data_IF_477932336407
#
_entry.id   IF_477932336407
#
_cell.length_a   1.000
_cell.length_b   1.000
_cell.length_c   1.000
_cell.angle_alpha   90.00
_cell.angle_beta   90.00
_cell.angle_gamma   90.00
#
_symmetry.space_group_name_H-M   'P 1'
#
loop_
_entity.id
_entity.type
_entity.pdbx_description
1 polymer ?
#
# COMPACT_ATOMS: atom_id res chain seq x y z
N UNK A 1 -23.22 -2.87 -14.53
CA UNK A 1 -22.55 -3.77 -14.61
C UNK A 1 -21.37 -3.69 -13.23
N UNK A 2 -22.17 -4.61 -12.56
CA UNK A 2 -21.84 -4.48 -11.43
C UNK A 2 -21.80 -5.92 -10.56
N UNK A 3 -21.42 -7.00 -10.94
CA UNK A 3 -21.55 -8.28 -10.27
C UNK A 3 -20.84 -9.08 -10.73
N UNK A 4 -19.86 -8.95 -11.07
CA UNK A 4 -18.72 -9.98 -10.83
C UNK A 4 -17.12 -9.19 -9.56
N UNK A 5 -17.36 -8.18 -9.70
CA UNK A 5 -16.52 -7.57 -8.64
C UNK A 5 -16.58 -7.66 -7.12
N UNK A 6 -18.33 -7.84 -6.60
CA UNK A 6 -18.36 -7.96 -5.47
C UNK A 6 -17.71 -9.04 -4.68
N UNK A 7 -17.09 -10.32 -5.20
CA UNK A 7 -16.36 -11.63 -4.32
C UNK A 7 -14.37 -11.40 -4.83
N UNK A 8 -13.98 -10.28 -5.62
CA UNK A 8 -12.52 -10.53 -5.83
C UNK A 8 -11.25 -10.15 -4.86
N UNK A 9 -12.10 -8.88 -4.05
CA UNK A 9 -11.01 -8.82 -3.10
C UNK A 9 -11.02 -8.38 -1.36
N UNK A 10 -12.22 -9.46 -1.10
CA UNK A 10 -12.64 -9.54 -0.04
C UNK A 10 -11.50 -10.42 0.78
N UNK A 11 -11.12 -11.29 -0.33
CA UNK A 11 -9.85 -12.36 0.24
C UNK A 11 -8.19 -11.93 0.68
N UNK A 12 -8.01 -10.49 0.18
CA UNK A 12 -7.01 -9.45 1.01
C UNK A 12 -7.31 -8.96 2.27
N UNK A 13 -8.44 -8.66 2.42
CA UNK A 13 -8.84 -8.26 3.71
C UNK A 13 -9.04 -9.26 4.93
N UNK A 14 -9.32 -10.53 4.43
CA UNK A 14 -9.80 -11.58 4.94
C UNK A 14 -7.74 -11.76 5.73
N UNK A 15 -6.83 -11.82 5.21
CA UNK A 15 -5.43 -12.39 5.17
C UNK A 15 -5.14 -10.90 5.72
N UNK A 16 -5.48 -9.60 5.72
CA UNK A 16 -4.90 -8.62 6.59
C UNK A 16 -5.69 -8.71 7.55
N UNK A 17 -6.40 -9.34 8.33
CA UNK A 17 -6.84 -9.26 9.88
C UNK A 17 -6.00 -10.32 10.54
N UNK A 18 -4.79 -11.23 10.13
CA UNK A 18 -4.16 -11.78 10.90
C UNK A 18 -3.19 -10.75 11.61
N UNK A 19 -2.53 -9.84 10.42
CA UNK A 19 -1.72 -8.38 10.60
C UNK A 19 -2.54 -7.47 11.71
N UNK A 20 -3.71 -7.28 11.71
CA UNK A 20 -4.62 -5.94 12.74
C UNK A 20 -4.52 -7.00 13.97
N UNK A 21 -4.59 -8.25 13.91
CA UNK A 21 -5.01 -8.98 15.33
C UNK A 21 -3.80 -9.40 15.71
N UNK A 22 -3.14 -9.49 15.25
CA UNK A 22 -1.43 -9.94 16.02
C UNK A 22 -1.03 -8.63 16.36
N UNK A 23 -0.75 -7.27 15.65
CA UNK A 23 -0.93 -5.92 16.27
C UNK A 23 -1.42 -5.48 17.42
N UNK A 24 -3.05 -5.85 17.79
CA UNK A 24 -4.01 -5.65 18.59
C UNK A 24 -3.29 -6.58 19.72
N UNK A 25 -3.13 -7.88 19.36
CA UNK A 25 -2.78 -8.44 20.67
C UNK A 25 -1.75 -8.17 21.42
N UNK A 26 -0.27 -7.93 20.71
CA UNK A 26 1.19 -7.15 21.40
C UNK A 26 0.74 -5.94 21.77
N UNK A 27 -0.25 -5.31 21.60
CA UNK A 27 -0.75 -3.64 22.29
C UNK A 27 -1.00 -4.07 23.55
N UNK A 28 -2.26 -5.36 23.49
CA UNK A 28 -3.09 -5.41 24.78
C UNK A 28 -2.29 -6.24 25.80
N UNK A 29 -0.99 -7.04 25.67
CA UNK A 29 -0.51 -7.64 26.28
C UNK A 29 0.81 -6.52 26.78
N UNK A 30 1.23 -5.82 26.18
CA UNK A 30 1.96 -4.49 27.10
C UNK A 30 1.67 -3.79 27.88
N UNK A 31 0.01 -3.46 27.48
CA UNK A 31 -0.70 -3.01 28.82
C UNK A 31 -0.74 -3.77 29.75
N UNK A 32 -1.14 -4.88 29.91
CA UNK A 32 -1.55 -5.67 30.61
C UNK A 32 -0.24 -5.95 31.46
N UNK A 33 1.09 -6.12 31.02
CA UNK A 33 2.68 -6.26 31.91
C UNK A 33 2.75 -4.92 32.24
N UNK A 34 2.25 -3.41 31.67
CA UNK A 34 2.58 -2.12 32.78
C UNK A 34 1.82 -2.03 33.58
N UNK A 35 0.47 -2.68 33.25
CA UNK A 35 -0.53 -2.53 34.59
C UNK A 35 -0.27 -4.02 35.91
N UNK A 36 0.52 -4.89 35.80
CA UNK A 36 0.52 -5.79 36.88
C UNK A 36 2.04 -5.24 37.63
N UNK A 37 2.91 -4.07 36.82
CA UNK A 37 4.25 -4.16 37.19
C UNK A 37 3.68 -2.61 38.14
N UNK A 38 2.44 -2.28 38.36
CA UNK A 38 1.85 -0.97 39.28
C UNK A 38 1.72 -1.87 40.50
N UNK A 39 1.66 -2.89 40.66
CA UNK A 39 1.03 -4.13 42.03
C UNK A 39 2.14 -4.50 42.86
N UNK A 40 3.10 -3.73 43.57
CA UNK A 40 3.77 -4.03 44.68
C UNK A 40 2.71 -4.89 45.57
N UNK A 41 3.81 -6.68 45.26
CA UNK A 41 3.15 -7.34 46.22
C UNK A 41 3.72 -7.19 47.53
N UNK A 42 2.69 -7.61 49.10
CA UNK A 42 3.71 -7.39 50.34
C UNK A 42 4.57 -8.45 50.42
N UNK A 43 5.70 -7.60 50.91
CA UNK A 43 6.66 -8.91 51.55
C UNK A 43 5.98 -10.12 52.76
N UNK A 44 6.36 -10.65 52.58
CA UNK A 44 5.80 -12.26 53.89
C UNK A 44 7.11 -11.89 54.78
N UNK A 45 6.74 -11.76 55.43
CA UNK A 45 7.94 -11.43 56.98
C UNK A 45 8.22 -12.59 57.75
N UNK A 46 9.04 -13.25 57.44
CA UNK A 46 9.25 -14.58 57.88
C UNK A 46 9.54 -14.40 59.40
N UNK A 47 8.22 -15.52 60.11
CA UNK A 47 8.24 -15.93 61.60
C UNK A 47 10.24 -16.58 61.86
N UNK A 48 10.68 -16.08 63.02
CA UNK A 48 11.68 -16.46 63.54
C UNK A 48 11.59 -16.47 65.42
N UNK A 49 11.72 -17.62 66.35
CA UNK A 49 10.57 -17.97 67.15
C UNK A 49 12.04 -17.82 68.36
N UNK A 50 11.59 -17.42 69.28
CA UNK A 50 11.92 -17.45 70.24
C UNK A 50 12.65 -16.60 71.32
N UNK A 51 12.88 -16.40 72.77
CA UNK A 51 11.63 -16.88 73.85
C UNK A 51 11.75 -15.83 75.20
N UNK A 52 10.55 -15.84 75.58
CA UNK A 52 9.58 -14.39 76.74
C UNK A 52 10.75 -14.55 77.77
N UNK A 53 10.60 -13.36 78.51
CA UNK A 53 10.41 -13.15 79.68
C UNK A 53 10.69 -12.13 79.87
N UNK A 54 9.61 -10.97 80.71
CA UNK A 54 9.30 -9.74 82.22
C UNK A 54 9.20 -8.41 81.43
N UNK A 55 8.11 -7.97 82.45
CA UNK A 55 8.36 -7.12 82.50
C UNK A 55 8.74 -6.61 83.85
N UNK A 56 8.81 -5.53 84.24
CA UNK A 56 7.74 -3.91 84.57
C UNK A 56 8.93 -2.57 84.55
N UNK A 57 8.21 -1.58 84.51
CA UNK A 57 7.66 -0.32 85.01
C UNK A 57 8.69 0.85 84.60
N UNK A 58 8.78 1.89 85.58
CA UNK A 58 8.58 3.00 84.87
C UNK A 58 8.95 3.83 84.94
N UNK A 59 9.11 5.48 84.54
CA UNK A 59 9.90 7.04 84.64
C UNK A 59 9.76 7.99 83.92
N UNK A 60 8.93 8.75 83.51
CA UNK A 60 8.84 9.97 84.07
C UNK A 60 9.97 11.24 83.39
N UNK A 61 9.66 11.97 82.92
CA UNK A 61 9.93 13.89 82.96
C UNK A 61 11.52 13.90 82.18
N UNK A 62 11.74 15.23 81.56
CA UNK A 62 11.69 16.50 81.53
C UNK A 62 11.83 17.20 80.49
N UNK A 63 11.30 17.91 80.27
CA UNK A 63 11.63 19.12 79.92
C UNK A 63 12.48 19.75 78.62
N UNK A 64 12.25 21.17 77.94
CA UNK A 64 13.22 22.06 77.69
C UNK A 64 13.11 22.44 75.95
N UNK A 65 12.36 22.76 75.05
CA UNK A 65 12.26 24.42 75.60
C UNK A 65 13.47 25.27 74.77
N UNK A 66 13.29 25.55 73.33
CA UNK A 66 13.58 26.74 73.33
C UNK A 66 13.46 27.29 72.15
N UNK A 67 12.15 28.10 71.30
CA UNK A 67 11.71 29.38 70.58
C UNK A 67 13.04 30.54 71.06
N UNK A 68 13.20 31.28 70.32
CA UNK A 68 11.62 32.33 70.00
C UNK A 68 12.41 33.16 68.57
N UNK A 69 11.30 33.64 68.11
CA UNK A 69 11.08 35.14 67.59
C UNK A 69 11.21 35.19 66.27
N UNK A 70 10.55 36.32 65.37
CA UNK A 70 9.33 37.30 65.21
C UNK A 70 9.49 37.77 63.78
N UNK A 71 8.31 37.87 62.97
CA UNK A 71 8.58 38.42 61.92
C UNK A 71 7.04 39.05 61.09
N UNK A 72 6.68 39.54 61.66
CA UNK A 72 5.41 40.05 61.24
C UNK A 72 5.17 40.85 60.18
N UNK A 73 3.94 40.73 59.66
CA UNK A 73 3.59 41.79 59.46
C UNK A 73 2.01 41.87 58.31
N UNK A 74 0.57 41.78 58.87
CA UNK A 74 -0.23 42.49 58.24
C UNK A 74 -1.17 42.07 56.63
N UNK A 75 -2.16 42.13 56.43
CA UNK A 75 -3.00 42.30 57.70
C UNK A 75 -4.62 42.85 56.38
N UNK A 76 -5.90 42.54 56.26
CA UNK A 76 -7.22 42.17 55.88
C UNK A 76 -7.88 41.22 55.13
N UNK A 77 -8.43 40.32 55.97
CA UNK A 77 -10.15 40.79 56.22
C UNK A 77 -10.42 40.70 54.85
N UNK A 78 -11.77 40.08 54.59
CA UNK A 78 -12.99 39.90 55.53
C UNK A 78 -13.96 38.84 54.65
N UNK A 79 -14.82 37.08 54.51
CA UNK A 79 -15.52 37.18 55.40
C UNK A 79 -16.46 36.04 55.29
N UNK A 80 -16.30 35.28 56.81
CA UNK A 80 -17.34 33.66 56.75
C UNK A 80 -19.10 34.19 56.49
N UNK A 81 -19.93 33.46 56.79
CA UNK A 81 -19.57 32.43 57.66
C UNK A 81 -20.19 30.85 57.61
N UNK A 82 -20.19 30.68 58.32
CA UNK A 82 -20.41 29.02 58.93
C UNK A 82 -21.87 28.98 58.66
N UNK A 83 -22.63 27.65 58.54
CA UNK A 83 -23.59 26.78 58.85
C UNK A 83 -23.07 25.53 58.88
N UNK A 84 -22.86 24.58 60.30
CA UNK A 84 -23.33 23.30 60.83
C UNK A 84 -24.37 24.05 61.53
N UNK A 85 -25.62 22.25 61.21
CA UNK A 85 -25.58 21.56 62.20
C UNK A 85 -25.72 20.49 62.21
N UNK A 86 -24.84 19.77 63.46
CA UNK A 86 -24.67 18.34 63.98
C UNK A 86 -26.46 17.72 63.68
N UNK A 87 -26.21 16.13 63.15
CA UNK A 87 -27.05 14.85 63.62
C UNK A 87 -26.67 14.19 63.40
N UNK A 88 -26.48 13.02 64.48
CA UNK A 88 -26.00 11.67 64.33
C UNK A 88 -26.95 10.79 63.26
N UNK A 89 -26.49 9.97 62.76
CA UNK A 89 -27.24 8.73 61.70
C UNK A 89 -26.75 7.72 61.29
N UNK A 90 -26.21 6.90 62.26
CA UNK A 90 -25.11 5.85 61.61
C UNK A 90 -26.07 5.52 60.22
N UNK A 91 -25.29 5.30 58.76
CA UNK A 91 -25.77 3.97 58.10
C UNK A 91 -24.32 3.59 56.91
N UNK A 92 -23.89 2.80 56.42
CA UNK A 92 -22.69 2.34 55.40
C UNK A 92 -22.07 3.04 54.71
N UNK A 93 -20.63 2.97 55.60
CA UNK A 93 -19.37 2.77 54.19
C UNK A 93 -19.26 1.68 53.30
N UNK A 94 -20.03 2.80 52.26
CA UNK A 94 -19.67 2.24 50.87
C UNK A 94 -19.54 2.79 49.59
N UNK A 95 -19.23 4.10 49.67
CA UNK A 95 -19.08 5.03 48.48
C UNK A 95 -17.56 5.41 47.92
N UNK A 96 -16.49 5.21 49.26
CA UNK A 96 -15.48 5.65 48.44
C UNK A 96 -14.46 4.43 47.15
N UNK A 97 -14.98 3.41 47.57
CA UNK A 97 -14.54 2.51 46.27
C UNK A 97 -14.72 2.91 45.05
N UNK A 98 -15.50 3.24 44.43
CA UNK A 98 -16.33 3.71 43.24
C UNK A 98 -16.06 4.44 42.49
N UNK A 99 -15.68 5.81 43.02
CA UNK A 99 -15.01 6.80 42.31
C UNK A 99 -13.26 6.73 42.18
N UNK A 100 -12.58 6.10 42.75
CA UNK A 100 -11.33 5.56 42.76
C UNK A 100 -11.31 4.12 41.77
N UNK A 101 -12.06 3.68 41.42
CA UNK A 101 -11.82 2.47 40.56
C UNK A 101 -12.23 3.28 39.08
N UNK A 102 -13.07 4.22 38.89
CA UNK A 102 -13.19 5.30 37.67
C UNK A 102 -12.13 6.01 37.02
N UNK A 103 -11.81 6.45 38.33
CA UNK A 103 -10.49 7.28 37.75
C UNK A 103 -8.96 6.17 37.89
N UNK A 104 -8.93 5.15 38.65
CA UNK A 104 -7.41 4.43 38.18
C UNK A 104 -7.87 3.52 36.58
N UNK A 105 -9.18 3.33 35.94
CA UNK A 105 -9.58 3.06 34.78
C UNK A 105 -9.11 4.49 33.69
N UNK A 106 -9.56 5.52 33.89
CA UNK A 106 -9.45 6.46 33.08
C UNK A 106 -7.85 6.98 32.95
N UNK A 107 -6.91 7.04 34.14
CA UNK A 107 -5.39 7.01 34.10
C UNK A 107 -4.62 5.81 33.52
N UNK A 108 -5.34 4.61 33.58
CA UNK A 108 -4.81 3.65 32.78
C UNK A 108 -5.01 3.81 30.72
N UNK A 109 -6.43 4.53 30.87
CA UNK A 109 -6.93 4.68 29.67
C UNK A 109 -6.08 5.96 28.70
N UNK A 110 -5.54 6.65 29.89
CA UNK A 110 -4.62 7.99 29.18
C UNK A 110 -3.13 7.33 28.65
N UNK A 111 -2.38 6.11 29.37
CA UNK A 111 -0.63 5.95 29.16
C UNK A 111 -1.00 5.56 27.66
N UNK A 112 0.29 6.68 27.21
CA UNK A 112 0.84 6.10 25.75
C UNK A 112 1.74 4.71 25.94
N UNK A 113 1.67 4.04 24.64
CA UNK A 113 2.61 2.36 24.32
C UNK A 113 3.36 2.98 23.35
N UNK A 114 4.76 2.65 23.38
CA UNK A 114 5.51 3.27 22.29
C UNK A 114 5.44 1.68 21.82
N UNK A 115 5.16 1.46 20.69
CA UNK A 115 5.43 0.28 19.77
C UNK A 115 7.23 -0.03 19.69
N UNK A 116 8.36 -0.83 19.80
CA UNK A 116 8.98 -1.61 19.97
C UNK A 116 9.52 -2.34 18.59
N UNK A 117 10.35 -2.79 18.16
CA UNK A 117 10.57 -3.80 17.45
C UNK A 117 9.98 -5.09 17.71
N UNK A 118 10.34 -5.32 19.00
CA UNK A 118 10.31 -6.86 19.48
C UNK A 118 8.47 -7.09 19.34
N UNK A 119 8.01 -5.50 19.12
CA UNK A 119 6.23 -6.20 19.32
C UNK A 119 5.75 -6.32 18.10
N UNK A 120 6.74 -6.12 17.07
CA UNK A 120 5.95 -5.62 15.50
C UNK A 120 6.26 -7.42 14.93
N UNK A 121 7.47 -7.98 15.31
CA UNK A 121 7.77 -9.39 14.35
C UNK A 121 6.93 -10.31 14.41
N UNK A 122 5.99 -11.01 15.30
CA UNK A 122 4.59 -11.39 14.91
C UNK A 122 3.86 -10.56 13.85
N UNK A 123 3.66 -9.40 13.94
CA UNK A 123 2.25 -8.81 12.93
C UNK A 123 3.36 -8.30 10.97
N UNK A 124 4.61 -8.23 11.33
CA UNK A 124 4.88 -8.03 10.30
C UNK A 124 5.34 -9.50 9.57
N UNK A 125 5.71 -11.05 9.89
CA UNK A 125 5.70 -11.98 9.70
C UNK A 125 4.38 -11.89 8.83
N UNK A 126 3.15 -11.80 10.25
CA UNK A 126 1.55 -11.95 9.16
C UNK A 126 1.46 -11.14 8.60
N UNK A 127 1.67 -9.81 7.95
CA UNK A 127 1.89 -9.04 7.08
C UNK A 127 2.46 -9.36 5.82
N UNK A 128 4.05 -10.31 5.66
CA UNK A 128 4.80 -10.63 5.02
C UNK A 128 3.58 -11.95 4.28
N UNK A 129 3.04 -12.52 5.04
CA UNK A 129 2.60 -13.70 4.75
C UNK A 129 1.15 -13.23 3.67
N UNK A 130 0.42 -12.44 4.37
CA UNK A 130 -0.70 -11.84 3.71
C UNK A 130 -0.50 -11.44 2.25
N UNK A 131 1.02 -10.66 2.59
CA UNK A 131 1.05 -10.08 0.99
C UNK A 131 1.32 -11.09 -0.32
N UNK A 132 2.48 -11.84 -0.13
CA UNK A 132 2.77 -12.95 -0.62
C UNK A 132 1.85 -13.99 -1.21
N UNK A 133 0.68 -14.72 0.09
CA UNK A 133 -0.56 -15.07 -0.54
C UNK A 133 -1.20 -14.49 -1.75
N UNK A 134 -1.24 -13.16 -2.24
CA UNK A 134 -2.29 -12.36 -2.81
C UNK A 134 -0.81 -11.99 -4.03
N UNK A 135 -0.04 -12.94 -4.30
CA UNK A 135 0.80 -12.73 -5.90
C UNK A 135 1.66 -11.16 -5.57
N UNK A 136 2.02 -11.24 -4.50
CA UNK A 136 3.16 -9.88 -3.90
C UNK A 136 4.58 -10.36 -4.31
N UNK A 137 5.47 -10.12 -5.30
CA UNK A 137 6.86 -11.11 -5.22
C UNK A 137 7.18 -10.57 -4.11
N UNK A 138 8.14 -11.51 -3.39
CA UNK A 138 9.30 -11.88 -1.83
C UNK A 138 9.77 -10.35 -2.02
N UNK A 139 10.31 -9.88 -2.48
CA UNK A 139 11.38 -8.94 -2.55
C UNK A 139 10.42 -7.40 -2.35
N UNK A 140 9.45 -7.41 -3.06
CA UNK A 140 8.37 -6.49 -2.74
C UNK A 140 7.27 -6.30 -1.62
N UNK A 141 7.13 -7.33 -0.81
CA UNK A 141 6.48 -7.81 0.05
C UNK A 141 7.62 -7.17 1.56
N UNK A 142 8.80 -8.17 1.25
CA UNK A 142 10.06 -7.48 2.18
C UNK A 142 10.22 -5.88 2.62
N UNK A 143 9.98 -5.16 1.48
CA UNK A 143 9.85 -4.02 0.98
C UNK A 143 8.81 -2.74 1.72
N UNK A 144 7.70 -3.40 1.73
CA UNK A 144 6.53 -2.99 2.07
C UNK A 144 6.13 -3.17 3.77
N UNK A 145 6.60 -4.22 4.23
CA UNK A 145 6.83 -4.71 5.45
C UNK A 145 7.99 -3.73 6.62
N UNK A 146 8.84 -3.34 5.64
CA UNK A 146 10.14 -2.74 6.06
C UNK A 146 9.44 -1.08 6.24
N UNK A 147 8.96 -0.80 5.54
CA UNK A 147 8.36 0.26 5.59
C UNK A 147 7.41 0.74 6.86
N UNK A 148 5.90 -0.23 6.44
CA UNK A 148 5.11 -0.18 7.38
C UNK A 148 6.05 -0.41 8.97
N UNK A 149 6.61 -1.30 9.25
CA UNK A 149 7.61 -1.62 10.33
C UNK A 149 8.44 0.02 10.73
N UNK A 150 9.28 0.43 9.99
CA UNK A 150 9.83 1.98 9.94
C UNK A 150 8.50 2.85 10.70
N UNK A 151 8.05 2.95 9.91
CA UNK A 151 6.65 3.88 10.25
C UNK A 151 5.88 3.79 11.59
N UNK A 152 6.09 2.31 12.00
CA UNK A 152 4.56 2.01 13.12
C UNK A 152 5.98 2.10 14.89
N UNK A 153 7.00 1.45 14.27
CA UNK A 153 8.08 1.88 15.32
C UNK A 153 8.55 3.03 16.15
N UNK A 154 8.31 3.97 17.14
CA UNK A 154 8.40 4.89 18.03
C UNK A 154 7.14 5.44 17.75
N UNK A 155 6.09 5.25 16.81
CA UNK A 155 4.95 5.57 17.56
C UNK A 155 4.28 5.43 18.68
N UNK A 156 4.03 6.16 19.17
CA UNK A 156 3.08 6.97 20.80
C UNK A 156 1.88 6.65 20.54
N UNK A 157 0.97 5.50 21.13
CA UNK A 157 -0.40 5.09 21.03
C UNK A 157 -1.05 5.13 22.52
N UNK A 158 -2.34 6.04 22.25
CA UNK A 158 -2.97 6.03 23.45
C UNK A 158 -4.26 4.97 23.84
N UNK A 159 -3.46 3.93 24.94
CA UNK A 159 -4.72 2.94 25.45
C UNK A 159 -5.86 3.21 24.64
N UNK A 160 -6.55 2.30 24.30
CA UNK A 160 -8.10 1.94 23.89
C UNK A 160 -8.51 2.65 22.55
N UNK A 161 -6.99 3.13 21.76
CA UNK A 161 -7.34 3.06 19.97
C UNK A 161 -7.41 2.45 19.41
N UNK A 162 -8.13 2.68 17.88
CA UNK A 162 -8.34 0.84 17.41
C UNK A 162 -6.39 0.85 16.59
N UNK A 163 -6.14 -0.15 16.93
CA UNK A 163 -4.69 -0.70 16.55
C UNK A 163 -4.42 -1.39 15.20
N UNK A 164 -5.42 -2.07 14.70
CA UNK A 164 -6.19 -2.44 13.40
C UNK A 164 -5.80 -0.77 12.61
N UNK A 165 -6.65 -0.12 12.98
CA UNK A 165 -7.11 1.41 11.95
C UNK A 165 -5.04 1.85 12.05
N UNK A 166 -4.39 1.80 12.87
CA UNK A 166 -3.11 2.65 12.44
C UNK A 166 -2.32 1.41 11.61
N UNK A 167 -2.48 0.02 12.11
CA UNK A 167 -2.09 -0.84 10.67
C UNK A 167 -2.26 -0.42 9.62
N UNK A 168 -3.05 -0.24 9.38
CA UNK A 168 -4.00 -0.26 7.80
C UNK A 168 -3.90 1.03 7.75
N UNK A 169 -3.51 2.25 7.93
CA UNK A 169 -3.04 3.57 7.70
C UNK A 169 -1.35 3.27 7.45
N UNK A 170 -0.56 2.50 7.60
CA UNK A 170 0.27 2.08 7.61
C UNK A 170 1.09 2.01 6.44
N UNK A 171 0.19 0.59 6.24
CA UNK A 171 -0.07 -0.09 5.05
C UNK A 171 -0.27 0.70 3.78
N UNK A 172 -1.73 1.29 4.24
CA UNK A 172 -2.23 2.33 3.14
C UNK A 172 -0.94 3.37 2.57
N UNK A 173 -0.17 3.52 3.48
CA UNK A 173 0.91 4.74 3.30
C UNK A 173 2.28 4.22 2.59
N UNK A 174 2.18 3.20 2.62
CA UNK A 174 3.38 2.65 2.74
C UNK A 174 3.61 1.89 1.25
N UNK A 175 2.11 1.06 0.69
CA UNK A 175 1.44 1.13 -0.59
C UNK A 175 1.43 2.33 -1.51
N UNK A 176 0.97 3.36 -1.17
CA UNK A 176 0.94 4.37 -2.10
C UNK A 176 2.37 4.96 -1.95
N UNK A 177 3.06 4.88 -1.36
CA UNK A 177 4.42 5.67 -1.56
C UNK A 177 5.10 5.20 -2.56
N UNK A 178 5.06 3.38 -2.36
CA UNK A 178 6.15 2.74 -3.47
C UNK A 178 5.36 2.57 -4.87
N UNK A 179 4.25 3.08 -4.72
CA UNK A 179 3.17 2.89 -6.15
C UNK A 179 3.24 4.21 -6.77
N UNK A 180 3.51 5.31 -6.11
CA UNK A 180 3.81 6.76 -6.30
C UNK A 180 5.21 7.19 -6.62
N UNK A 181 6.43 6.23 -6.38
CA UNK A 181 7.88 6.58 -6.54
C UNK A 181 7.91 6.92 -7.85
N UNK A 182 7.41 6.43 -8.70
CA UNK A 182 7.46 6.60 -10.38
C UNK A 182 6.74 6.98 -11.06
N UNK A 183 6.20 8.33 -11.31
CA UNK A 183 5.09 8.80 -11.89
C UNK A 183 5.13 8.97 -13.69
N UNK A 184 4.35 9.09 -14.34
CA UNK A 184 4.52 9.01 -15.40
C UNK A 184 2.98 9.55 -15.69
N UNK A 185 2.38 10.63 -16.19
CA UNK A 185 0.88 10.84 -16.61
C UNK A 185 0.88 10.79 -17.77
N UNK A 186 0.24 10.17 -18.33
CA UNK A 186 0.36 9.34 -19.55
C UNK A 186 0.09 10.67 -20.67
N UNK A 187 -1.66 11.09 -20.27
CA UNK A 187 -1.50 12.54 -20.98
C UNK A 187 -1.11 13.75 -21.10
N UNK A 188 -1.11 14.25 -19.42
CA UNK A 188 0.51 15.46 -19.99
C UNK A 188 1.48 14.78 -20.60
N UNK A 189 1.85 14.09 -20.80
CA UNK A 189 3.38 13.82 -21.86
C UNK A 189 2.47 13.24 -23.20
N UNK A 190 1.54 12.93 -23.24
CA UNK A 190 0.98 12.60 -25.09
C UNK A 190 1.06 14.15 -25.48
N UNK A 191 0.83 15.27 -24.48
CA UNK A 191 0.15 16.74 -24.73
C UNK A 191 1.31 17.58 -25.02
N UNK A 192 2.45 17.39 -24.03
CA UNK A 192 3.78 17.57 -23.96
C UNK A 192 4.44 17.21 -24.85
N UNK A 193 5.12 16.30 -25.34
CA UNK A 193 5.64 15.63 -26.44
C UNK A 193 5.76 16.33 -27.85
N UNK A 194 6.56 16.07 -28.19
CA UNK A 194 6.71 16.70 -30.00
C UNK A 194 5.85 15.83 -30.84
N UNK A 195 5.05 15.74 -31.53
CA UNK A 195 4.04 14.70 -32.44
C UNK A 195 5.22 14.45 -34.17
N UNK A 196 4.83 12.88 -34.56
CA UNK A 196 4.15 12.30 -34.21
C UNK A 196 4.65 11.58 -32.56
N UNK A 197 3.90 11.09 -31.49
CA UNK A 197 4.60 10.33 -30.67
C UNK A 197 4.29 9.24 -30.87
N UNK A 198 5.27 8.34 -30.49
CA UNK A 198 5.76 7.39 -30.79
C UNK A 198 5.93 5.93 -30.00
N UNK A 199 4.92 5.38 -29.78
CA UNK A 199 4.70 4.70 -28.26
C UNK A 199 4.63 3.18 -29.15
N UNK A 200 5.48 2.00 -28.34
CA UNK A 200 6.02 0.75 -28.64
C UNK A 200 5.62 -0.34 -27.91
N UNK A 201 4.61 -1.09 -28.49
CA UNK A 201 4.28 -1.76 -27.22
C UNK A 201 4.75 -3.31 -27.16
N UNK A 202 5.46 -3.80 -25.96
CA UNK A 202 6.12 -5.10 -25.95
C UNK A 202 5.01 -5.85 -25.27
N UNK A 203 5.97 -7.14 -24.83
CA UNK A 203 5.61 -8.32 -24.10
C UNK A 203 5.23 -9.95 -24.04
N UNK A 204 4.79 -10.68 -23.26
CA UNK A 204 4.62 -12.07 -24.24
C UNK A 204 3.75 -12.46 -24.82
N UNK A 205 3.22 -13.85 -25.63
CA UNK A 205 2.27 -14.09 -26.14
C UNK A 205 0.59 -14.09 -25.65
N UNK A 206 -0.28 -13.93 -25.80
CA UNK A 206 -1.66 -14.00 -25.00
C UNK A 206 -2.03 -13.41 -24.04
N UNK A 207 -0.90 -12.59 -23.84
CA UNK A 207 -1.17 -11.66 -22.98
C UNK A 207 -2.53 -10.11 -22.75
N UNK A 208 -2.72 -9.96 -24.73
CA UNK A 208 -3.71 -9.05 -25.08
C UNK A 208 -2.97 -7.80 -24.98
N UNK A 209 -2.14 -7.92 -25.85
CA UNK A 209 -0.64 -6.75 -26.55
C UNK A 209 -1.78 -6.14 -28.16
N UNK A 210 -1.99 -6.58 -28.45
CA UNK A 210 -2.90 -6.35 -30.11
C UNK A 210 -3.84 -5.56 -29.41
N UNK A 211 -4.85 -6.47 -28.44
CA UNK A 211 -6.58 -5.80 -27.62
C UNK A 211 -5.76 -4.31 -27.50
N UNK A 212 -5.09 -4.48 -26.33
CA UNK A 212 -4.45 -3.01 -25.54
C UNK A 212 -4.09 -1.66 -26.82
N UNK A 213 -3.25 -2.20 -27.89
CA UNK A 213 -3.37 -1.21 -28.90
C UNK A 213 -4.70 -0.80 -29.00
N UNK A 214 -5.60 -1.86 -29.38
CA UNK A 214 -6.73 -0.82 -30.02
C UNK A 214 -7.39 -0.26 -28.80
N UNK A 215 -7.03 -0.57 -27.58
CA UNK A 215 -7.79 0.05 -27.06
C UNK A 215 -7.48 1.49 -26.14
N UNK A 216 -5.76 1.67 -26.45
CA UNK A 216 -5.11 2.39 -26.12
C UNK A 216 -5.77 3.59 -27.48
N UNK A 217 -5.62 3.04 -28.32
CA UNK A 217 -5.99 3.86 -29.66
C UNK A 217 -7.56 4.68 -29.52
N UNK A 218 -8.29 3.73 -29.41
CA UNK A 218 -9.52 4.35 -28.49
C UNK A 218 -9.74 5.31 -28.10
N UNK A 219 -9.00 4.94 -26.84
CA UNK A 219 -8.93 6.03 -25.16
C UNK A 219 -8.27 7.56 -25.76
N UNK A 220 -7.02 7.50 -26.90
CA UNK A 220 -6.58 8.79 -27.68
C UNK A 220 -7.62 9.46 -27.99
N UNK A 221 -8.21 8.36 -29.32
CA UNK A 221 -9.05 8.80 -30.08
C UNK A 221 -10.55 9.90 -29.46
N UNK A 222 -10.69 8.88 -28.51
CA UNK A 222 -11.87 9.87 -27.30
C UNK A 222 -11.45 11.41 -26.77
N UNK A 223 -10.08 11.04 -26.91
CA UNK A 223 -9.25 12.75 -26.17
C UNK A 223 -8.85 13.68 -27.76
N UNK A 224 -9.92 13.19 -29.21
CA UNK A 224 -9.54 14.05 -30.15
C UNK A 224 -8.06 13.51 -30.70
N UNK A 225 -7.29 12.81 -29.90
CA UNK A 225 -6.04 12.44 -31.10
C UNK A 225 -6.04 11.82 -32.09
N UNK A 226 -5.39 12.34 -33.32
CA UNK A 226 -5.40 11.10 -34.61
C UNK A 226 -4.48 10.18 -34.27
N UNK A 227 -4.70 9.02 -34.59
CA UNK A 227 -3.92 7.83 -34.36
C UNK A 227 -3.84 7.16 -35.70
N UNK A 228 -2.17 6.39 -36.06
CA UNK A 228 -1.70 5.36 -36.65
C UNK A 228 -1.36 4.07 -36.26
N UNK A 229 -1.39 2.98 -36.40
CA UNK A 229 -1.10 1.77 -36.05
C UNK A 229 -0.18 0.93 -37.10
N UNK A 230 0.85 0.71 -36.47
CA UNK A 230 1.89 -0.51 -37.24
C UNK A 230 1.91 -1.27 -37.22
N UNK A 231 1.67 -2.84 -37.81
CA UNK A 231 1.41 -4.05 -37.80
C UNK A 231 3.06 -4.71 -37.65
N UNK A 232 3.91 -4.19 -36.91
CA UNK A 232 5.27 -4.16 -36.37
C UNK A 232 5.31 -5.99 -36.16
N UNK A 233 3.83 -7.15 -35.34
CA UNK A 233 3.96 -8.37 -35.60
C UNK A 233 4.04 -9.29 -36.39
N UNK A 234 4.87 -9.02 -37.16
CA UNK A 234 5.52 -9.78 -38.98
C UNK A 234 5.03 -11.15 -39.19
N UNK A 235 5.71 -12.30 -37.73
CA UNK A 235 6.09 -13.54 -37.70
C UNK A 235 4.89 -14.07 -37.55
N UNK A 236 3.89 -13.54 -36.58
CA UNK A 236 3.01 -14.70 -35.90
C UNK A 236 1.35 -14.46 -36.94
N UNK A 237 1.30 -15.71 -37.47
CA UNK A 237 -0.02 -16.05 -38.68
C UNK A 237 -1.64 -15.15 -37.73
N UNK A 238 -2.05 -14.44 -38.52
CA UNK A 238 -3.25 -13.59 -38.54
C UNK A 238 -2.96 -12.07 -37.80
N UNK A 239 -1.96 -12.05 -37.19
CA UNK A 239 -1.59 -10.80 -36.44
C UNK A 239 -1.52 -9.68 -37.31
N UNK A 240 -1.29 -9.12 -38.07
CA UNK A 240 -1.42 -8.26 -38.85
C UNK A 240 -2.83 -7.92 -39.62
N UNK A 241 -3.86 -9.12 -39.68
CA UNK A 241 -5.17 -9.07 -39.99
C UNK A 241 -5.93 -9.00 -38.90
N UNK A 242 -5.58 -9.06 -37.64
CA UNK A 242 -6.10 -8.35 -36.60
C UNK A 242 -5.73 -7.36 -36.52
N UNK A 243 -4.80 -6.96 -36.05
CA UNK A 243 -4.77 -5.56 -35.83
C UNK A 243 -5.93 -4.72 -36.95
N UNK A 244 -5.31 -4.88 -38.23
CA UNK A 244 -6.27 -4.32 -39.12
C UNK A 244 -7.85 -4.31 -39.18
N UNK A 245 -8.37 -5.43 -38.79
CA UNK A 245 -9.85 -5.90 -37.71
C UNK A 245 -10.03 -4.59 -37.27
N UNK A 246 -8.90 -4.52 -36.35
CA UNK A 246 -8.89 -3.47 -35.06
C UNK A 246 -9.02 -1.99 -35.65
N UNK A 247 -8.23 -1.60 -36.77
CA UNK A 247 -8.00 -0.18 -37.66
C UNK A 247 -8.98 0.01 -38.68
N UNK A 248 -9.99 -1.22 -39.22
CA UNK A 248 -11.17 -0.83 -39.79
C UNK A 248 -12.11 -0.50 -38.40
N UNK A 249 -12.47 -1.22 -37.87
CA UNK A 249 -13.57 -1.07 -36.45
C UNK A 249 -13.10 0.40 -36.23
N UNK A 250 -12.43 0.94 -36.14
CA UNK A 250 -11.81 2.08 -35.49
C UNK A 250 -11.80 3.69 -36.25
N UNK A 251 -11.69 2.91 -37.99
CA UNK A 251 -11.28 3.94 -38.63
C UNK A 251 -10.47 4.69 -38.75
N UNK A 252 -9.49 3.52 -38.50
CA UNK A 252 -7.73 4.07 -38.23
C UNK A 252 -7.06 3.47 -39.27
N UNK A 253 -6.07 4.18 -39.86
CA UNK A 253 -5.44 3.62 -40.71
C UNK A 253 -3.77 2.53 -39.92
N UNK A 254 -3.67 1.77 -40.97
CA UNK A 254 -2.93 0.37 -40.37
C UNK A 254 -1.81 0.55 -41.54
N UNK A 255 -0.57 0.46 -41.03
CA UNK A 255 0.61 0.68 -41.67
C UNK A 255 1.16 -0.82 -41.48
N UNK A 256 1.22 -1.25 -42.67
CA UNK A 256 1.59 -2.87 -42.75
C UNK A 256 2.38 -3.20 -43.86
N UNK A 257 3.42 -4.45 -43.63
CA UNK A 257 3.73 -4.94 -45.03
C UNK A 257 3.54 -6.47 -45.15
N UNK A 258 4.18 -6.94 -45.85
CA UNK A 258 4.01 -8.88 -46.33
C UNK A 258 4.91 -9.72 -45.06
N UNK A 259 3.78 -10.42 -44.54
CA UNK A 259 4.42 -11.40 -43.61
C UNK A 259 5.61 -11.67 -43.49
N UNK A 260 6.44 -11.66 -42.57
CA UNK A 260 8.05 -12.22 -42.45
C UNK A 260 9.01 -10.75 -42.98
N UNK A 261 8.27 -9.66 -43.29
CA UNK A 261 8.67 -8.40 -43.43
C UNK A 261 10.00 -8.43 -42.08
N UNK A 262 10.75 -7.19 -41.95
CA UNK A 262 11.39 -6.42 -41.19
C UNK A 262 10.69 -5.70 -40.02
N UNK A 263 10.15 -6.03 -38.76
CA UNK A 263 9.17 -4.67 -38.08
C UNK A 263 9.73 -3.85 -37.69
N UNK A 264 11.19 -3.47 -37.89
CA UNK A 264 11.78 -2.37 -37.76
C UNK A 264 10.91 -0.89 -39.39
N UNK A 265 11.19 -1.96 -40.20
CA UNK A 265 10.91 -1.51 -41.33
C UNK A 265 9.53 -1.02 -41.36
N UNK A 266 8.62 -1.71 -40.82
CA UNK A 266 7.11 -1.28 -40.85
C UNK A 266 6.66 -0.17 -40.06
N UNK A 267 7.30 -0.02 -38.77
CA UNK A 267 6.90 0.88 -37.73
C UNK A 267 7.53 1.99 -38.19
N UNK A 268 8.93 2.09 -38.81
CA UNK A 268 9.78 3.29 -39.39
C UNK A 268 8.63 3.88 -40.50
N UNK A 269 7.89 3.33 -41.60
CA UNK A 269 7.14 3.77 -42.30
C UNK A 269 5.95 4.24 -42.16
N UNK A 270 5.47 3.76 -40.80
CA UNK A 270 4.44 4.37 -40.06
C UNK A 270 4.75 5.78 -39.18
N UNK A 271 5.77 5.50 -39.12
CA UNK A 271 6.56 6.83 -38.53
C UNK A 271 5.98 8.26 -39.75
N UNK A 272 6.91 7.95 -40.87
CA UNK A 272 7.38 8.35 -41.80
C UNK A 272 5.43 9.25 -42.03
N UNK A 273 4.84 8.23 -42.44
CA UNK A 273 3.47 7.92 -42.91
C UNK A 273 2.87 9.52 -41.55
N UNK A 274 2.81 9.22 -40.68
CA UNK A 274 2.32 10.18 -39.86
C UNK A 274 3.00 11.54 -39.81
N UNK A 275 3.99 11.02 -39.66
CA UNK A 275 4.30 12.86 -39.87
C UNK A 275 4.06 13.38 -41.80
N UNK A 276 3.63 13.04 -42.32
CA UNK A 276 3.74 13.28 -43.63
C UNK A 276 2.06 13.16 -43.94
N UNK A 277 1.21 13.13 -42.98
CA UNK A 277 -0.20 13.10 -42.43
C UNK A 277 -1.06 14.04 -41.18
N UNK A 278 0.40 14.91 -40.72
CA UNK A 278 0.48 15.42 -39.17
C UNK A 278 -0.56 14.78 -38.43
N UNK A 279 -0.30 13.60 -38.30
CA UNK A 279 -0.74 12.71 -37.11
C UNK A 279 -0.22 12.71 -35.96
N UNK A 280 -0.83 12.58 -34.55
CA UNK A 280 -0.21 12.96 -33.63
C UNK A 280 0.04 11.64 -32.67
N UNK A 281 -0.42 10.54 -32.78
CA UNK A 281 0.34 9.04 -32.37
C UNK A 281 0.45 8.45 -33.47
N UNK A 282 1.78 7.27 -33.36
CA UNK A 282 1.88 6.04 -33.81
C UNK A 282 1.90 5.38 -32.49
N UNK A 283 1.10 4.42 -32.91
CA UNK A 283 0.99 2.63 -31.83
C UNK A 283 1.76 1.31 -32.35
N UNK A 284 2.59 0.71 -32.40
CA UNK A 284 3.26 -0.08 -32.78
C UNK A 284 2.99 -1.44 -31.95
N UNK A 285 2.93 -2.27 -32.66
CA UNK A 285 2.73 -3.65 -31.88
C UNK A 285 4.02 -4.35 -32.48
N UNK A 286 4.25 -5.21 -31.73
CA UNK A 286 5.32 -6.19 -32.01
C UNK A 286 5.02 -7.93 -32.07
N UNK A 287 5.69 -8.07 -32.15
CA UNK A 287 5.30 -10.34 -31.67
C UNK A 287 5.40 -10.29 -30.15
N UNK A 288 4.57 -11.33 -29.44
CA UNK A 288 4.93 -11.33 -28.19
C UNK A 288 5.75 -12.82 -28.65
N UNK A 289 6.90 -12.68 -27.87
CA UNK A 289 7.71 -13.88 -27.29
C UNK A 289 8.83 -13.88 -26.29
N UNK A 290 8.42 -14.84 -25.34
CA UNK A 290 9.58 -14.80 -23.94
C UNK A 290 9.48 -16.11 -23.62
N UNK A 291 10.52 -16.80 -23.79
CA UNK A 291 12.10 -17.87 -23.48
C UNK A 291 12.54 -18.26 -24.10
N UNK A 292 13.56 -17.31 -23.17
CA UNK A 292 15.33 -18.01 -23.81
C UNK A 292 15.72 -17.02 -25.48
N UNK A 293 14.54 -16.31 -26.21
CA UNK A 293 15.62 -15.99 -27.66
C UNK A 293 16.03 -14.85 -27.45
N UNK A 294 17.02 -14.84 -27.76
CA UNK A 294 18.08 -14.33 -27.45
C UNK A 294 17.99 -13.24 -29.07
N UNK A 295 17.61 -13.70 -29.83
CA UNK A 295 17.16 -13.58 -30.89
C UNK A 295 15.97 -12.12 -31.10
N UNK A 296 14.93 -12.62 -30.01
CA UNK A 296 13.97 -11.62 -29.97
C UNK A 296 14.04 -10.26 -29.40
N UNK A 297 15.30 -9.99 -28.39
CA UNK A 297 15.77 -9.47 -27.59
C UNK A 297 16.83 -8.61 -28.55
N UNK A 298 17.50 -9.30 -29.89
CA UNK A 298 18.07 -8.36 -30.71
C UNK A 298 17.53 -7.67 -31.40
N UNK A 299 16.29 -8.29 -31.92
CA UNK A 299 15.25 -7.93 -32.69
C UNK A 299 14.57 -6.42 -32.03
N UNK A 300 14.41 -6.36 -31.05
CA UNK A 300 13.73 -5.18 -29.99
C UNK A 300 14.88 -4.42 -29.80
N UNK A 301 16.12 -4.49 -29.97
CA UNK A 301 17.36 -3.24 -29.81
C UNK A 301 17.34 -3.11 -30.78
N UNK A 302 17.32 -3.83 -32.21
CA UNK A 302 17.08 -3.04 -33.39
C UNK A 302 16.16 -2.08 -33.64
N UNK A 303 14.80 -2.83 -33.32
CA UNK A 303 13.73 -1.97 -33.40
C UNK A 303 13.66 -0.64 -32.38
N UNK A 304 14.16 -0.61 -31.29
CA UNK A 304 14.00 0.77 -30.45
C UNK A 304 15.35 1.76 -31.57
N UNK A 305 16.64 1.41 -31.54
CA UNK A 305 17.59 1.96 -32.49
C UNK A 305 17.00 2.74 -33.57
N UNK A 306 16.35 1.88 -33.87
CA UNK A 306 15.59 2.33 -35.71
C UNK A 306 14.53 3.47 -35.58
N UNK A 307 13.66 3.00 -34.36
CA UNK A 307 12.34 4.14 -34.45
C UNK A 307 12.73 4.72 -33.26
N UNK A 308 13.37 4.89 -32.29
CA UNK A 308 13.37 5.66 -31.50
C UNK A 308 12.54 6.22 -30.75
N UNK A 309 11.40 5.30 -30.13
CA UNK A 309 9.81 5.36 -29.73
C UNK A 309 10.26 5.92 -28.60
N UNK A 310 9.44 6.51 -28.33
CA UNK A 310 9.33 7.88 -26.96
C UNK A 310 8.11 7.16 -25.95
N UNK A 311 7.39 6.32 -25.82
CA UNK A 311 7.62 5.36 -24.69
C UNK A 311 7.69 3.65 -25.34
N UNK A 312 8.29 3.23 -24.67
CA UNK A 312 8.06 1.49 -24.49
C UNK A 312 6.81 1.04 -23.51
N UNK A 313 6.31 0.17 -24.32
CA UNK A 313 5.16 0.06 -23.21
C UNK A 313 4.98 -1.67 -22.77
N UNK A 314 5.18 -2.33 -21.74
CA UNK A 314 5.27 -3.58 -21.49
C UNK A 314 3.54 -3.82 -21.53
N UNK A 315 3.49 -5.24 -22.17
CA UNK A 315 1.79 -5.34 -21.84
C UNK A 315 2.19 -6.91 -21.14
N UNK A 316 1.49 -7.00 -20.13
CA UNK A 316 1.40 -8.57 -19.38
C UNK A 316 -0.63 -8.62 -18.97
N UNK A 317 -0.44 -9.95 -18.74
CA UNK A 317 -1.70 -10.38 -18.17
C UNK A 317 -1.39 -10.43 -16.47
N UNK A 318 -2.52 -9.92 -15.26
CA UNK A 318 -2.33 -9.64 -14.22
C UNK A 318 -2.40 -10.97 -12.96
N UNK A 319 -3.08 -12.04 -14.00
CA UNK A 319 -3.10 -13.70 -13.72
C UNK A 319 -2.35 -14.52 -13.34
N UNK A 320 -1.01 -14.22 -14.06
CA UNK A 320 0.35 -14.57 -14.04
C UNK A 320 1.09 -14.71 -12.94
N UNK A 321 0.67 -13.22 -12.20
CA UNK A 321 1.46 -13.33 -10.92
C UNK A 321 2.45 -13.15 -10.77
N UNK A 322 3.66 -13.73 -10.32
CA UNK A 322 4.91 -13.84 -10.22
C UNK A 322 5.83 -14.14 -11.52
N UNK A 323 5.17 -14.64 -12.18
CA UNK A 323 5.17 -14.73 -14.08
C UNK A 323 5.49 -13.60 -14.52
N UNK A 324 4.20 -12.35 -14.21
CA UNK A 324 4.29 -11.50 -14.67
C UNK A 324 5.48 -10.55 -14.44
N UNK A 325 6.13 -10.62 -12.99
CA UNK A 325 6.74 -9.79 -12.69
C UNK A 325 7.97 -10.50 -13.21
N UNK A 326 8.59 -11.69 -13.48
CA UNK A 326 9.74 -12.08 -13.90
C UNK A 326 9.70 -11.65 -15.51
N UNK A 327 8.79 -12.02 -16.05
CA UNK A 327 8.87 -11.37 -17.42
C UNK A 327 9.12 -9.88 -17.71
N UNK A 328 8.32 -8.72 -16.93
CA UNK A 328 8.66 -7.56 -17.00
C UNK A 328 10.28 -7.23 -16.70
N UNK A 329 10.81 -7.82 -15.53
CA UNK A 329 12.03 -7.66 -14.72
C UNK A 329 13.19 -8.33 -16.42
N UNK A 330 12.89 -8.99 -17.00
CA UNK A 330 13.41 -9.39 -17.88
C UNK A 330 13.59 -8.42 -19.43
N UNK A 331 12.26 -7.84 -19.57
CA UNK A 331 12.39 -6.94 -20.76
C UNK A 331 12.74 -6.08 -19.86
N UNK A 332 12.68 -5.20 -18.93
CA UNK A 332 13.38 -3.74 -18.81
C UNK A 332 14.72 -4.09 -18.15
N UNK A 333 15.57 -5.08 -18.01
CA UNK A 333 17.02 -5.10 -18.43
C UNK A 333 17.70 -5.50 -19.77
N UNK A 334 16.61 -5.96 -20.84
CA UNK A 334 17.08 -6.10 -21.63
C UNK A 334 16.65 -4.52 -22.83
N UNK A 335 15.85 -4.33 -22.59
CA UNK A 335 15.10 -2.60 -22.87
C UNK A 335 14.64 -2.09 -22.02
N UNK A 336 15.16 -1.50 -21.77
CA UNK A 336 13.96 0.08 -20.51
C UNK A 336 13.04 0.24 -20.71
N UNK A 337 12.07 -0.47 -20.31
CA UNK A 337 10.44 0.17 -20.52
C UNK A 337 10.44 1.27 -19.75
N UNK A 338 8.75 2.39 -19.98
CA UNK A 338 8.69 3.29 -19.40
C UNK A 338 7.15 3.34 -19.04
N UNK A 339 7.01 2.46 -18.81
CA UNK A 339 5.46 1.92 -18.15
C UNK A 339 4.58 0.41 -18.55
N UNK A 340 3.79 -0.20 -17.67
CA UNK A 340 3.18 -0.77 -18.18
C UNK A 340 1.25 -0.44 -17.95
N UNK A 341 0.98 -1.68 -19.11
CA UNK A 341 -0.62 -2.57 -19.03
C UNK A 341 -0.42 -3.72 -18.55
N UNK A 342 -1.56 -3.61 -17.76
CA UNK A 342 -2.23 -4.74 -17.21
C UNK A 342 -3.35 -5.02 -17.50
N UNK A 343 -3.65 -6.35 -18.21
CA UNK A 343 -4.51 -7.21 -18.42
C UNK A 343 -5.36 -7.72 -17.88
N UNK A 344 -6.59 -8.30 -17.89
CA UNK A 344 -7.26 -9.17 -17.48
C UNK A 344 -7.63 -9.08 -15.73
N UNK A 345 -7.42 -7.41 -15.48
CA UNK A 345 -7.70 -7.68 -14.41
C UNK A 345 -9.14 -7.36 -13.66
N UNK A 346 -10.01 -7.52 -14.50
CA UNK A 346 -11.36 -8.27 -14.10
C UNK A 346 -11.31 -9.80 -13.40
N UNK A 347 -10.11 -10.77 -13.63
CA UNK A 347 -9.81 -12.03 -13.71
C UNK A 347 -8.95 -12.08 -12.28
N UNK A 348 -8.20 -11.32 -12.06
CA UNK A 348 -7.18 -11.04 -10.97
C UNK A 348 -7.85 -10.31 -9.74
N UNK A 349 -7.75 -11.27 -8.84
CA UNK A 349 -8.97 -11.25 -7.50
C UNK A 349 -7.74 -10.80 -6.57
N UNK A 350 -6.66 -10.57 -6.68
CA UNK A 350 -5.52 -10.99 -5.72
C UNK A 350 -4.81 -9.11 -5.91
N UNK A 351 -4.06 -8.64 -6.69
CA UNK A 351 -3.96 -7.55 -7.36
C UNK A 351 -2.31 -7.32 -6.91
N UNK A 352 -1.59 -8.25 -6.73
CA UNK A 352 -0.09 -8.04 -6.13
C UNK A 352 0.88 -7.78 -7.48
N UNK A 353 0.04 -8.34 -8.39
CA UNK A 353 0.72 -8.35 -9.81
C UNK A 353 1.43 -7.09 -9.96
N UNK A 354 0.46 -6.33 -9.78
CA UNK A 354 0.58 -4.87 -10.21
C UNK A 354 1.79 -4.07 -9.26
N UNK A 355 1.61 -4.41 -7.62
CA UNK A 355 2.75 -3.87 -6.58
C UNK A 355 3.77 -4.39 -7.32
N UNK A 356 4.06 -5.49 -7.67
CA UNK A 356 5.42 -6.25 -7.92
C UNK A 356 5.76 -5.68 -8.87
N UNK A 357 5.18 -5.35 -10.09
CA UNK A 357 5.71 -4.97 -11.98
C UNK A 357 6.14 -3.80 -11.40
N UNK A 358 5.31 -2.95 -10.65
CA UNK A 358 5.55 -1.57 -10.38
C UNK A 358 7.18 -1.05 -9.46
N UNK A 359 7.02 -1.98 -8.75
CA UNK A 359 8.02 -2.17 -7.76
C UNK A 359 9.41 -2.90 -8.71
N UNK A 360 9.39 -3.94 -9.00
CA UNK A 360 10.70 -4.48 -9.42
C UNK A 360 10.88 -3.95 -11.09
N UNK A 361 9.98 -2.97 -11.38
CA UNK A 361 10.27 -2.38 -12.88
C UNK A 361 11.02 -1.05 -12.06
N UNK A 362 10.52 -0.97 -11.20
CA UNK A 362 10.91 0.68 -11.36
C UNK A 362 10.17 1.67 -11.82
N UNK A 363 8.89 1.28 -12.88
CA UNK A 363 8.39 2.04 -13.94
C UNK A 363 6.73 1.68 -13.32
N UNK A 364 6.06 2.90 -13.80
CA UNK A 364 4.25 3.18 -13.47
C UNK A 364 3.72 2.07 -14.30
N UNK A 365 2.44 1.36 -14.00
CA UNK A 365 1.50 1.04 -14.25
C UNK A 365 1.24 2.24 -15.11
N UNK A 366 0.37 2.25 -16.41
CA UNK A 366 -0.24 3.38 -16.70
C UNK A 366 -1.91 3.23 -17.01
N UNK A 367 -1.97 1.72 -17.34
CA UNK A 367 -3.31 1.46 -17.89
C UNK A 367 -3.36 0.08 -16.91
N UNK A 368 -4.84 0.10 -17.12
CA UNK A 368 -5.56 -1.57 -16.56
C UNK A 368 -6.37 -2.07 -17.51
N UNK A 369 -6.47 -3.17 -18.20
CA UNK A 369 -7.52 -3.63 -19.12
C UNK A 369 -8.04 -4.76 -18.37
N UNK A 370 -9.52 -4.08 -18.23
CA UNK A 370 -10.71 -4.61 -17.24
C UNK A 370 -12.09 -5.16 -18.16
N UNK A 371 -11.10 -5.99 -19.44
CA UNK A 371 -12.53 -6.78 -20.17
C UNK A 371 -11.97 -6.89 -21.49
N UNK A 372 -12.99 -6.74 -22.58
CA UNK A 372 -12.56 -7.09 -23.94
C UNK A 372 -13.08 -6.02 -24.82
N UNK A 373 -14.07 -5.19 -24.73
CA UNK A 373 -14.24 -4.36 -25.11
C UNK A 373 -13.51 -2.88 -24.95
N UNK A 374 -13.28 -1.79 -26.23
CA UNK A 374 -12.55 -0.95 -25.86
C UNK A 374 -12.90 0.37 -25.05
N UNK A 375 -13.83 0.49 -24.73
CA UNK A 375 -13.98 1.27 -22.99
C UNK A 375 -13.27 0.37 -22.28
N UNK A 376 -12.90 -0.55 -22.16
CA UNK A 376 -12.54 -1.86 -20.78
C UNK A 376 -11.18 -1.15 -20.74
N UNK A 377 -10.71 -0.15 -21.00
CA UNK A 377 -9.19 0.39 -20.27
C UNK A 377 -9.65 1.34 -19.25
N UNK A 378 -8.41 1.29 -18.19
CA UNK A 378 -8.94 2.18 -16.91
C UNK A 378 -7.50 2.91 -16.94
N UNK A 379 -7.63 3.90 -16.39
CA UNK A 379 -5.98 4.68 -16.10
C UNK A 379 -5.72 3.72 -15.10
N UNK A 380 -4.25 3.76 -14.28
CA UNK A 380 -4.21 3.30 -13.82
C UNK A 380 -3.55 4.24 -12.33
N UNK A 381 -4.71 4.21 -11.35
CA UNK A 381 -4.31 4.86 -10.30
C UNK A 381 -4.10 4.13 -8.51
N UNK A 382 -3.03 4.56 -7.79
CA UNK A 382 -2.54 4.13 -7.10
C UNK A 382 -3.52 3.97 -6.01
N UNK A 383 -3.85 5.25 -5.75
CA UNK A 383 -4.92 5.14 -4.12
C UNK A 383 -5.95 4.41 -4.94
N UNK A 384 -6.63 4.05 -6.36
CA UNK A 384 -7.81 3.06 -6.25
C UNK A 384 -7.22 1.68 -6.31
N UNK A 385 -6.38 0.83 -6.41
CA UNK A 385 -5.95 0.18 -5.65
C UNK A 385 -5.58 -0.59 -4.70
N UNK A 386 -5.09 0.75 -3.85
CA UNK A 386 -4.96 0.47 -2.52
C UNK A 386 -6.40 0.63 -1.78
N UNK A 387 -7.42 1.35 -2.34
CA UNK A 387 -8.61 1.52 -1.35
C UNK A 387 -9.37 0.14 -1.73
N UNK A 388 -9.15 -0.74 -3.18
CA UNK A 388 -9.81 -2.36 -3.61
C UNK A 388 -9.07 -2.89 -2.33
N UNK A 389 -8.06 -2.86 -2.46
CA UNK A 389 -7.01 -4.11 -1.51
C UNK A 389 -7.47 -4.31 -0.01
N UNK A 390 -7.94 -2.53 0.36
CA UNK A 390 -8.02 -2.16 1.64
C UNK A 390 -9.96 -2.90 2.13
N UNK A 391 -10.22 -2.93 1.04
CA UNK A 391 -11.93 -3.24 0.62
C UNK A 391 -12.59 -1.61 0.94
N UNK A 392 -12.57 -0.68 0.74
CA UNK A 392 -13.08 0.64 1.22
C UNK A 392 -13.54 1.01 -0.01
N UNK A 393 -13.08 0.71 -1.50
CA UNK A 393 -13.70 0.85 -2.26
C UNK A 393 -15.04 0.56 -3.14
N UNK A 394 -15.92 0.84 -2.84
CA UNK A 394 -17.22 0.42 -3.61
C UNK A 394 -17.21 0.52 -4.78
N UNK A 395 -17.70 -0.64 -5.85
CA UNK A 395 -17.50 -1.08 -7.58
C UNK A 395 -18.04 -0.21 -8.48
#
# INVERSE_FOLDING_TARGET
>A
MARGAKGLFNRFKEKLSGFKEALSAKVAEKVSAKGSKGAAQPEEIEAEDRPALEAPDAGRMDSKAKEPKMGASSGSATKEPLAKPLDNGETKNKKGRFSFLQKAKTLVFEQEIILEEKDLEEPMWALEMALMESDVALPVAEEIVREVKSDLVGKKKKIGSDTGQLAEDSLRNALITLLSKNHLDFDEYIRAKDKPVKILFVGVNGTGKTTSIAKVAKYLMDQSYSVVLAAGDTFRAGAIEQLEVHGNNLGLKVVKHKTGGDPAAVIFDAIEYARAHNKDVVLADTAGRLHTNINLMDQMRKIVRVTTPDLLIFVDEAIAGNDAVERARLFNESVPIDGSILTKTDADAKGGSAISIAYITGKPVLFLGVGQTYPDLVKFEPEWLVNRLMGEAEA
#
